data_IF_877353898865
#
_entry.id   IF_877353898865
#
_cell.length_a   1.000
_cell.length_b   1.000
_cell.length_c   1.000
_cell.angle_alpha   90.00
_cell.angle_beta   90.00
_cell.angle_gamma   90.00
#
_symmetry.space_group_name_H-M   'P 1'
#
loop_
_entity.id
_entity.type
_entity.pdbx_description
1 polymer ?
#
# COMPACT_ATOMS: atom_id res chain seq x y z
N UNK A 1 35.86 -37.81 -4.35
CA UNK A 1 34.91 -39.07 -3.71
C UNK A 1 34.55 -38.64 -2.66
N UNK A 2 33.50 -37.85 -2.42
CA UNK A 2 32.17 -37.59 -1.33
C UNK A 2 31.59 -36.18 -1.69
N UNK A 3 30.82 -36.22 -1.65
CA UNK A 3 29.15 -34.93 -1.84
C UNK A 3 28.13 -35.31 -2.78
N UNK A 4 27.72 -36.85 -2.85
CA UNK A 4 26.20 -36.77 -3.18
C UNK A 4 25.52 -37.49 -2.67
N UNK A 5 25.21 -37.50 -1.62
CA UNK A 5 23.75 -37.52 -1.30
C UNK A 5 23.10 -36.78 -0.70
N UNK A 6 21.49 -36.29 -0.75
CA UNK A 6 20.29 -36.05 -0.04
C UNK A 6 20.08 -34.42 -0.10
N UNK A 7 19.33 -33.46 -1.04
CA UNK A 7 18.11 -33.22 -0.70
C UNK A 7 17.16 -33.19 -1.91
N UNK A 8 16.03 -33.46 -2.01
CA UNK A 8 15.11 -34.08 -2.87
C UNK A 8 14.07 -32.86 -2.57
N UNK A 9 13.21 -31.92 -3.72
CA UNK A 9 11.94 -31.55 -3.96
C UNK A 9 11.22 -30.49 -2.71
N UNK A 10 11.56 -29.79 -2.54
CA UNK A 10 10.62 -28.91 -2.09
C UNK A 10 9.29 -28.46 -3.16
N UNK A 11 8.25 -29.06 -3.38
CA UNK A 11 7.18 -28.98 -4.07
C UNK A 11 6.27 -27.77 -3.37
N UNK A 12 5.60 -27.37 -3.90
CA UNK A 12 4.66 -26.22 -4.32
C UNK A 12 3.45 -26.22 -3.25
N UNK A 13 3.18 -24.98 -2.56
CA UNK A 13 1.80 -25.23 -2.06
C UNK A 13 0.68 -24.98 -2.01
N UNK A 14 -0.02 -25.84 -2.54
CA UNK A 14 -1.62 -26.07 -3.36
C UNK A 14 -2.37 -25.45 -2.15
N UNK A 15 -2.85 -24.48 -1.77
CA UNK A 15 -3.62 -24.46 -0.53
C UNK A 15 -4.97 -25.14 -0.76
N UNK A 16 -4.99 -26.00 -0.03
CA UNK A 16 -6.21 -27.37 0.60
C UNK A 16 -6.44 -26.36 1.38
N UNK A 17 -8.19 -25.61 1.18
CA UNK A 17 -9.61 -25.36 2.19
C UNK A 17 -9.67 -26.25 2.45
N UNK A 18 -9.36 -26.43 4.17
CA UNK A 18 -9.75 -27.58 4.70
C UNK A 18 -11.02 -26.79 5.83
N UNK A 19 -12.37 -27.61 5.51
CA UNK A 19 -13.07 -27.33 6.15
C UNK A 19 -13.11 -28.38 7.59
N UNK A 20 -12.76 -27.20 9.24
CA UNK A 20 -12.77 -27.81 10.02
C UNK A 20 -13.88 -27.80 11.10
N UNK A 21 -14.80 -27.93 11.36
CA UNK A 21 -15.39 -27.52 12.32
C UNK A 21 -15.48 -27.60 13.64
N UNK A 22 -14.60 -26.67 14.42
CA UNK A 22 -13.89 -26.39 15.29
C UNK A 22 -15.26 -25.64 16.34
N UNK A 23 -16.13 -26.26 17.24
CA UNK A 23 -16.63 -26.36 18.21
C UNK A 23 -15.65 -25.63 19.50
N UNK A 24 -15.96 -24.40 20.03
CA UNK A 24 -16.20 -23.96 21.68
C UNK A 24 -14.43 -23.75 21.88
N UNK A 25 -14.22 -22.81 21.24
CA UNK A 25 -12.82 -21.48 21.77
C UNK A 25 -13.32 -20.53 21.79
N UNK A 26 -14.16 -19.97 22.76
CA UNK A 26 -14.01 -18.24 22.85
C UNK A 26 -12.59 -17.96 23.24
N UNK A 27 -11.77 -17.95 22.58
CA UNK A 27 -10.45 -17.37 22.40
C UNK A 27 -10.67 -15.92 22.27
N UNK A 28 -10.82 -15.03 23.08
CA UNK A 28 -11.59 -13.80 23.22
C UNK A 28 -10.24 -13.01 21.91
N UNK A 29 -11.11 -12.81 20.79
CA UNK A 29 -10.38 -12.18 19.86
C UNK A 29 -9.36 -11.02 20.27
N UNK A 30 -7.77 -10.80 19.94
CA UNK A 30 -7.06 -10.08 21.00
C UNK A 30 -7.68 -8.73 20.40
N UNK A 31 -7.34 -7.26 21.63
CA UNK A 31 -7.75 -6.53 21.34
C UNK A 31 -8.14 -5.51 19.68
N UNK A 32 -7.24 -5.99 19.06
CA UNK A 32 -6.50 -5.23 18.35
C UNK A 32 -7.38 -5.77 17.07
N UNK A 33 -7.99 -6.98 16.94
CA UNK A 33 -8.44 -7.85 16.43
C UNK A 33 -10.10 -7.33 16.38
N UNK A 34 -10.75 -7.06 17.15
CA UNK A 34 -11.95 -6.43 18.20
C UNK A 34 -11.77 -5.19 17.80
N UNK A 35 -10.91 -4.15 17.38
CA UNK A 35 -11.19 -2.91 17.19
C UNK A 35 -11.35 -2.85 15.37
N UNK A 36 -10.95 -3.96 14.63
CA UNK A 36 -10.85 -4.20 13.31
C UNK A 36 -12.65 -4.39 13.39
N UNK A 37 -13.12 -4.64 13.87
CA UNK A 37 -14.83 -4.95 14.10
C UNK A 37 -15.59 -5.80 12.82
N UNK A 38 -15.00 -6.81 12.32
CA UNK A 38 -15.09 -7.68 11.47
C UNK A 38 -15.37 -7.12 9.94
N UNK A 39 -14.84 -5.98 9.71
CA UNK A 39 -15.36 -5.18 8.46
C UNK A 39 -14.32 -5.53 7.47
N UNK A 40 -14.04 -6.43 7.15
CA UNK A 40 -12.40 -7.00 6.06
C UNK A 40 -13.93 -7.19 4.64
N UNK A 41 -14.81 -6.71 4.61
CA UNK A 41 -15.51 -6.40 3.34
C UNK A 41 -15.22 -5.52 2.61
N UNK A 42 -15.75 -5.77 0.84
CA UNK A 42 -15.52 -5.00 0.07
C UNK A 42 -15.87 -3.27 -0.01
N UNK A 43 -15.12 -2.45 -0.05
CA UNK A 43 -15.80 -1.17 0.49
C UNK A 43 -17.19 -0.73 -0.39
N UNK A 44 -17.79 0.27 0.08
CA UNK A 44 -18.95 1.09 -1.05
C UNK A 44 -17.50 1.55 -2.65
N UNK A 45 -16.57 2.11 -2.43
CA UNK A 45 -15.43 2.73 -2.99
C UNK A 45 -15.25 1.54 -4.43
N UNK A 46 -14.96 0.47 -3.39
CA UNK A 46 -14.62 -0.71 -4.30
C UNK A 46 -15.81 -1.78 -5.61
N UNK A 47 -16.75 -1.54 -5.12
CA UNK A 47 -17.79 -1.73 -5.54
C UNK A 47 -18.18 -0.67 -6.87
N UNK A 48 -18.34 0.48 -6.36
CA UNK A 48 -18.93 1.61 -7.80
C UNK A 48 -17.44 1.37 -8.51
N UNK A 49 -16.23 1.45 -8.36
CA UNK A 49 -14.72 1.60 -9.14
C UNK A 49 -14.87 0.04 -10.03
N UNK A 50 -15.43 -1.26 -9.70
CA UNK A 50 -15.44 -3.06 -10.60
C UNK A 50 -16.77 -2.49 -11.42
N UNK A 51 -18.41 -1.64 -11.05
CA UNK A 51 -19.38 -1.23 -12.01
C UNK A 51 -18.89 -0.22 -12.95
N UNK A 52 -17.87 0.93 -12.59
CA UNK A 52 -17.31 1.54 -13.78
C UNK A 52 -16.58 1.01 -14.79
N UNK A 53 -15.54 -0.19 -14.51
CA UNK A 53 -14.75 -0.49 -15.26
C UNK A 53 -15.31 -1.36 -15.81
N UNK A 54 -16.62 -2.30 -15.86
CA UNK A 54 -17.32 -3.01 -16.49
C UNK A 54 -18.21 -2.44 -17.51
N UNK A 55 -18.83 -0.79 -17.10
CA UNK A 55 -19.71 -0.18 -18.52
C UNK A 55 -18.79 1.07 -18.65
N UNK A 56 -17.73 0.88 -18.46
CA UNK A 56 -17.42 2.39 -19.16
C UNK A 56 -17.47 3.92 -19.18
N UNK A 57 -18.61 4.17 -17.53
CA UNK A 57 -19.03 5.33 -18.20
C UNK A 57 -18.12 6.31 -18.30
N UNK A 58 -18.62 7.88 -18.40
CA UNK A 58 -17.95 9.12 -18.09
C UNK A 58 -18.24 9.15 -16.40
N UNK A 59 -16.87 9.16 -16.04
CA UNK A 59 -16.77 9.21 -14.49
C UNK A 59 -16.49 10.15 -14.00
N UNK A 60 -17.66 10.95 -13.30
CA UNK A 60 -17.33 12.17 -12.39
C UNK A 60 -17.32 12.05 -11.19
N UNK A 61 -17.38 10.86 -10.79
CA UNK A 61 -17.63 9.98 -9.57
C UNK A 61 -16.09 10.00 -9.14
N UNK A 62 -15.01 10.47 -9.59
CA UNK A 62 -13.36 10.05 -9.30
C UNK A 62 -13.27 11.65 -8.78
N UNK A 63 -12.28 11.79 -7.76
CA UNK A 63 -11.85 12.64 -6.96
C UNK A 63 -10.33 13.15 -7.08
N UNK A 64 -9.80 12.79 -8.54
CA UNK A 64 -8.55 13.21 -8.71
C UNK A 64 -8.53 13.60 -9.94
N UNK A 65 -7.71 14.50 -10.71
CA UNK A 65 -8.08 15.05 -12.06
C UNK A 65 -7.53 14.08 -13.20
N UNK A 66 -8.20 13.76 -14.09
CA UNK A 66 -7.62 13.12 -15.19
C UNK A 66 -6.84 13.77 -16.53
N UNK A 67 -6.30 14.82 -16.12
CA UNK A 67 -5.38 15.60 -16.94
C UNK A 67 -3.81 15.48 -16.06
N UNK A 68 -2.69 16.05 -16.75
CA UNK A 68 -1.66 16.26 -16.18
C UNK A 68 -1.08 16.53 -15.02
N UNK A 69 -0.34 16.84 -14.04
CA UNK A 69 0.00 17.99 -13.36
C UNK A 69 0.67 18.96 -13.75
N UNK A 70 0.68 20.00 -12.96
CA UNK A 70 1.72 21.16 -14.07
C UNK A 70 2.87 21.16 -14.07
N UNK A 71 3.91 21.16 -14.92
CA UNK A 71 5.25 21.49 -15.26
C UNK A 71 6.44 21.34 -14.20
N UNK A 72 6.17 22.29 -13.34
CA UNK A 72 6.32 22.46 -12.37
C UNK A 72 7.26 21.31 -11.62
N UNK A 73 5.85 20.26 -11.06
CA UNK A 73 5.62 19.49 -10.11
C UNK A 73 6.60 18.39 -10.75
N UNK A 74 6.46 18.00 -11.96
CA UNK A 74 7.08 17.13 -12.60
C UNK A 74 8.33 17.14 -12.43
N UNK A 75 8.80 18.31 -12.96
CA UNK A 75 10.47 18.68 -12.92
C UNK A 75 10.89 18.85 -11.75
N UNK A 76 9.96 18.98 -10.37
CA UNK A 76 10.75 19.13 -9.29
C UNK A 76 11.00 16.99 -8.45
N UNK A 77 10.03 16.75 -9.33
CA UNK A 77 9.73 14.88 -9.42
C UNK A 77 11.37 14.36 -10.05
N UNK A 78 11.52 14.81 -11.28
CA UNK A 78 12.59 14.12 -11.30
C UNK A 78 13.58 14.70 -10.92
N UNK A 79 13.93 15.65 -10.91
CA UNK A 79 15.22 16.36 -10.03
C UNK A 79 15.34 15.52 -8.86
N UNK A 80 14.61 15.60 -8.06
CA UNK A 80 14.64 14.70 -6.57
C UNK A 80 15.21 13.61 -6.78
N UNK A 81 14.13 12.60 -7.90
CA UNK A 81 14.66 11.08 -8.11
C UNK A 81 16.15 11.34 -8.73
N UNK A 82 16.33 12.11 -9.71
CA UNK A 82 18.17 12.11 -10.20
C UNK A 82 19.36 12.95 -9.28
N UNK A 83 18.94 13.58 -7.82
CA UNK A 83 19.75 14.08 -7.13
C UNK A 83 20.77 12.74 -6.45
N UNK A 84 21.54 12.22 -7.10
CA UNK A 84 22.13 11.55 -6.17
C UNK A 84 23.25 11.84 -5.04
N UNK A 85 23.53 13.46 -4.73
CA UNK A 85 24.07 13.85 -3.90
C UNK A 85 23.76 13.75 -2.20
N UNK A 86 22.27 13.64 -2.55
CA UNK A 86 21.34 13.73 -1.02
C UNK A 86 21.23 12.28 -0.77
N UNK A 87 21.58 11.26 -1.34
CA UNK A 87 20.70 10.00 -1.01
C UNK A 87 19.22 10.07 -0.88
N UNK A 88 18.69 10.17 -2.22
CA UNK A 88 16.91 10.32 -2.31
C UNK A 88 16.00 9.35 -1.92
N UNK A 89 17.18 7.68 -2.11
CA UNK A 89 16.17 6.41 -2.38
C UNK A 89 16.57 5.98 -0.85
N UNK A 90 17.34 6.93 0.45
CA UNK A 90 17.42 6.28 1.96
C UNK A 90 16.47 7.34 2.52
N UNK A 91 16.17 6.34 3.35
CA UNK A 91 15.38 7.07 4.58
C UNK A 91 15.41 8.33 5.20
N UNK A 92 14.74 9.24 5.41
CA UNK A 92 14.72 10.27 5.93
C UNK A 92 13.96 10.66 7.09
N UNK A 93 14.68 12.00 7.56
CA UNK A 93 14.46 11.81 9.86
C UNK A 93 12.54 11.49 9.67
N UNK A 94 12.50 10.62 10.86
CA UNK A 94 11.21 10.73 11.27
C UNK A 94 10.13 11.74 11.35
N UNK A 95 10.89 13.03 11.94
CA UNK A 95 9.71 14.37 11.42
C UNK A 95 9.56 14.64 9.84
N UNK A 96 9.56 13.92 8.85
CA UNK A 96 10.12 14.04 7.65
C UNK A 96 11.11 14.71 7.00
N UNK A 97 10.94 15.01 5.65
CA UNK A 97 12.20 15.32 5.08
C UNK A 97 12.82 17.52 5.39
N UNK A 98 14.01 17.27 6.18
CA UNK A 98 14.29 18.82 6.03
C UNK A 98 13.41 20.17 5.50
N UNK A 99 14.02 20.07 4.03
CA UNK A 99 13.51 21.00 3.40
C UNK A 99 11.97 21.11 3.21
N UNK A 100 11.53 20.21 3.30
CA UNK A 100 9.87 20.28 3.14
C UNK A 100 9.38 20.86 4.63
N UNK A 101 9.58 20.21 5.57
CA UNK A 101 9.11 20.82 6.53
C UNK A 101 9.71 22.26 7.19
N UNK A 102 10.83 22.31 6.59
CA UNK A 102 11.54 24.00 6.78
C UNK A 102 10.06 25.15 5.54
N UNK A 103 9.81 24.31 4.49
CA UNK A 103 8.56 25.27 3.52
C UNK A 103 7.62 25.36 4.03
N UNK A 104 6.84 24.51 4.33
CA UNK A 104 5.72 23.98 5.32
C UNK A 104 5.31 25.09 6.16
N UNK A 105 6.42 25.15 7.03
CA UNK A 105 6.78 26.12 8.59
C UNK A 105 7.17 27.59 7.80
N UNK A 106 7.47 28.23 7.07
CA UNK A 106 7.63 29.31 6.33
C UNK A 106 5.90 29.75 5.79
N UNK A 107 5.63 28.59 4.86
CA UNK A 107 4.54 28.93 4.47
C UNK A 107 3.04 29.17 5.29
N UNK A 108 2.88 28.69 6.37
CA UNK A 108 2.10 28.50 7.25
C UNK A 108 2.11 28.79 8.72
N UNK A 109 3.37 29.55 8.97
CA UNK A 109 3.52 30.44 9.76
C UNK A 109 2.89 31.22 9.93
N UNK A 110 2.09 31.73 10.48
CA UNK A 110 1.33 32.65 10.88
C UNK A 110 2.14 33.95 11.12
#
# INVERSE_FOLDING_TARGET
QHQLSMQRRIASPTAAFANGNDSDNDGALGEAITRMGGKSGPTVWTEFARIGQEHNPVNLGQGYPDWLPPQFALDSLVEAVQDSAQSPHQYTRPGGHPNLVKQLARRYSI
#
